data_IF_230525105305
#
_entry.id   IF_230525105305
#
_cell.length_a   1.000
_cell.length_b   1.000
_cell.length_c   1.000
_cell.angle_alpha   90.00
_cell.angle_beta   90.00
_cell.angle_gamma   90.00
#
_symmetry.space_group_name_H-M   'P 1'
#
loop_
_entity.id
_entity.type
_entity.pdbx_description
1 polymer ?
#
# COMPACT_ATOMS: atom_id res chain seq x y z
N UNK A 1 -3.75 -8.87 -21.48
CA UNK A 1 -4.87 -7.94 -20.93
C UNK A 1 -4.35 -7.34 -20.24
N UNK A 2 -4.83 -6.12 -19.61
CA UNK A 2 -4.66 -5.36 -18.46
C UNK A 2 -6.20 -6.22 -17.18
N UNK A 3 -7.03 -6.65 -17.49
CA UNK A 3 -7.97 -7.30 -16.83
C UNK A 3 -7.45 -8.70 -16.06
N UNK A 4 -6.76 -9.43 -16.78
CA UNK A 4 -6.62 -11.00 -16.32
C UNK A 4 -5.44 -10.62 -15.30
N UNK A 5 -4.00 -9.57 -15.97
CA UNK A 5 -3.35 -9.38 -14.82
C UNK A 5 -4.02 -8.89 -13.53
N UNK A 6 -4.58 -8.15 -13.46
CA UNK A 6 -5.04 -7.17 -12.22
C UNK A 6 -6.27 -9.04 -11.33
N UNK A 7 -6.60 -9.52 -11.76
CA UNK A 7 -7.46 -10.49 -11.59
C UNK A 7 -6.44 -11.39 -10.81
N UNK A 8 -5.51 -12.12 -11.66
CA UNK A 8 -4.92 -13.24 -11.07
C UNK A 8 -3.90 -12.44 -9.86
N UNK A 9 -3.76 -11.16 -10.17
CA UNK A 9 -2.55 -10.54 -8.72
C UNK A 9 -3.99 -9.97 -7.22
N UNK A 10 -4.95 -10.10 -8.04
CA UNK A 10 -6.21 -10.12 -6.60
C UNK A 10 -5.98 -11.11 -5.73
N UNK A 11 -6.54 -12.28 -6.65
CA UNK A 11 -6.28 -13.82 -6.07
C UNK A 11 -4.84 -13.99 -5.53
N UNK A 12 -3.97 -13.30 -5.71
CA UNK A 12 -2.64 -14.42 -4.99
C UNK A 12 -2.69 -12.93 -3.75
N UNK A 13 -3.00 -12.22 -3.77
CA UNK A 13 -2.92 -11.07 -2.77
C UNK A 13 -3.67 -11.19 -1.63
N UNK A 14 -4.83 -11.85 -2.22
CA UNK A 14 -6.16 -12.16 -1.39
C UNK A 14 -5.73 -13.35 -0.31
N UNK A 15 -5.09 -14.57 -1.00
CA UNK A 15 -4.38 -15.32 -0.61
C UNK A 15 -3.18 -15.21 0.34
N UNK A 16 -2.62 -14.59 -0.30
CA UNK A 16 -1.92 -13.71 1.02
C UNK A 16 -2.30 -13.12 2.33
N UNK A 17 -3.08 -12.19 1.84
CA UNK A 17 -3.77 -12.23 3.25
C UNK A 17 -4.34 -13.27 4.30
N UNK A 18 -4.91 -14.11 3.26
CA UNK A 18 -5.31 -15.23 4.20
C UNK A 18 -4.51 -15.96 5.41
N UNK A 19 -3.29 -16.20 4.84
CA UNK A 19 -1.78 -16.53 5.29
C UNK A 19 -1.67 -15.55 6.56
N UNK A 20 -1.70 -14.16 6.44
CA UNK A 20 -0.89 -12.84 7.03
C UNK A 20 -1.87 -13.29 8.27
N UNK A 21 -3.07 -13.23 8.10
CA UNK A 21 -4.81 -13.05 9.14
C UNK A 21 -4.29 -14.70 10.00
N UNK A 22 -4.00 -15.72 9.37
CA UNK A 22 -3.92 -16.69 9.85
C UNK A 22 -2.67 -16.80 11.04
N UNK A 23 -1.41 -16.16 10.57
CA UNK A 23 -0.09 -15.87 11.24
C UNK A 23 -0.45 -15.31 12.34
N UNK A 24 -1.43 -13.99 12.44
CA UNK A 24 -1.97 -12.89 13.03
C UNK A 24 -2.50 -13.51 14.40
N UNK A 25 -3.09 -14.80 14.18
CA UNK A 25 -3.94 -15.30 14.93
C UNK A 25 -3.13 -16.65 15.49
N UNK A 26 -2.71 -17.30 15.22
CA UNK A 26 -0.98 -18.20 16.05
C UNK A 26 -0.22 -16.97 16.66
N UNK A 27 -0.05 -15.60 16.26
CA UNK A 27 0.79 -14.81 16.91
C UNK A 27 -0.13 -14.47 18.49
N UNK A 28 -1.51 -14.13 18.69
CA UNK A 28 -2.50 -14.49 19.68
C UNK A 28 -2.20 -15.44 20.60
N UNK A 29 -2.09 -16.75 19.92
CA UNK A 29 -2.01 -18.16 20.75
C UNK A 29 -0.60 -18.14 21.56
N UNK A 30 0.22 -17.69 20.44
CA UNK A 30 1.78 -17.81 21.35
C UNK A 30 2.04 -16.57 22.67
N UNK A 31 1.23 -15.38 22.61
CA UNK A 31 1.06 -14.62 23.77
C UNK A 31 0.78 -15.20 24.46
N UNK A 32 -0.83 -16.24 24.92
CA UNK A 32 -1.42 -16.65 25.68
C UNK A 32 -0.19 -17.37 26.21
N UNK A 33 0.04 -18.03 25.45
CA UNK A 33 1.16 -19.52 25.62
C UNK A 33 2.41 -18.81 26.53
N UNK A 34 3.22 -17.59 26.21
CA UNK A 34 3.91 -17.27 26.91
C UNK A 34 3.24 -16.72 28.17
N UNK A 35 2.59 -15.25 28.23
CA UNK A 35 1.64 -15.83 30.11
C UNK A 35 1.66 -16.65 30.78
N UNK A 36 1.27 -17.86 30.12
CA UNK A 36 0.70 -19.03 31.00
C UNK A 36 2.49 -19.80 31.78
N UNK A 37 3.47 -19.87 30.14
CA UNK A 37 4.96 -20.20 30.47
C UNK A 37 5.06 -19.76 31.40
N UNK A 38 4.85 -18.39 31.91
CA UNK A 38 5.58 -17.59 32.94
C UNK A 38 5.27 -17.83 34.24
N UNK A 39 4.13 -18.26 34.47
CA UNK A 39 3.17 -18.37 35.67
C UNK A 39 3.70 -20.30 36.05
N UNK A 40 4.14 -21.09 34.76
CA UNK A 40 4.47 -22.21 35.22
C UNK A 40 6.16 -22.26 35.51
N UNK A 41 6.70 -21.45 35.19
CA UNK A 41 8.14 -21.27 35.32
C UNK A 41 8.65 -20.65 37.10
N UNK A 42 7.45 -19.81 37.18
CA UNK A 42 7.74 -19.88 38.90
C UNK A 42 6.82 -20.44 39.41
N UNK A 43 6.31 -21.83 39.05
CA UNK A 43 5.77 -22.62 40.21
C UNK A 43 6.51 -23.24 40.12
N UNK A 44 7.40 -24.30 39.29
CA UNK A 44 8.41 -24.86 39.04
C UNK A 44 9.83 -24.51 39.59
N UNK A 45 10.23 -23.34 39.51
CA UNK A 45 11.24 -22.95 39.70
C UNK A 45 11.49 -22.25 41.29
N UNK A 46 10.39 -22.00 42.02
CA UNK A 46 10.43 -22.03 43.55
C UNK A 46 11.20 -22.33 44.66
N UNK A 47 11.09 -23.73 44.14
CA UNK A 47 12.29 -24.61 45.40
C UNK A 47 13.70 -24.09 44.84
N UNK A 48 14.51 -24.02 43.44
CA UNK A 48 15.56 -23.83 42.86
C UNK A 48 16.36 -22.97 43.32
N UNK A 49 15.30 -22.01 43.64
CA UNK A 49 16.49 -20.70 43.93
C UNK A 49 16.45 -19.65 42.73
N UNK A 50 17.06 -18.17 43.79
CA UNK A 50 16.44 -17.08 42.68
C UNK A 50 17.21 -16.52 41.76
N UNK A 51 18.45 -17.45 41.33
CA UNK A 51 19.43 -17.08 39.67
C UNK A 51 18.66 -18.46 38.52
N UNK A 52 17.96 -19.09 39.04
CA UNK A 52 16.99 -19.83 38.16
C UNK A 52 15.96 -19.30 37.74
N UNK A 53 15.26 -18.39 38.77
CA UNK A 53 14.45 -17.64 38.11
C UNK A 53 14.47 -16.47 37.53
N UNK A 54 16.08 -15.75 38.04
CA UNK A 54 16.68 -15.00 36.67
C UNK A 54 16.64 -15.06 35.02
N UNK A 55 17.30 -16.12 35.36
CA UNK A 55 17.79 -16.86 33.53
C UNK A 55 16.74 -17.24 33.25
N UNK A 56 15.30 -18.11 33.48
CA UNK A 56 14.07 -18.07 32.80
C UNK A 56 13.63 -17.08 32.73
N UNK A 57 13.26 -16.05 33.48
CA UNK A 57 13.01 -14.89 33.45
C UNK A 57 13.48 -13.53 32.30
N UNK A 58 14.94 -13.91 31.87
CA UNK A 58 15.88 -13.74 30.79
C UNK A 58 15.41 -13.94 29.54
N UNK A 59 15.02 -15.27 29.26
CA UNK A 59 14.94 -16.23 28.12
C UNK A 59 13.38 -16.12 28.05
N UNK A 60 12.31 -15.88 28.80
CA UNK A 60 11.20 -15.56 28.33
C UNK A 60 11.11 -14.10 27.78
N UNK A 61 11.41 -13.04 28.63
CA UNK A 61 11.82 -11.50 28.07
C UNK A 61 12.47 -11.64 26.03
N UNK A 62 13.26 -12.81 25.96
CA UNK A 62 14.24 -12.42 25.15
C UNK A 62 13.12 -13.03 24.03
N UNK A 63 12.03 -14.38 24.05
CA UNK A 63 11.26 -14.94 23.27
C UNK A 63 10.22 -13.54 23.07
N UNK A 64 9.99 -13.21 24.25
CA UNK A 64 8.35 -12.59 24.14
C UNK A 64 8.86 -11.54 23.09
N UNK A 65 9.79 -10.73 23.33
CA UNK A 65 10.77 -9.84 22.27
C UNK A 65 10.50 -9.88 20.96
N UNK A 66 11.51 -11.16 20.94
CA UNK A 66 11.30 -11.57 19.34
C UNK A 66 9.47 -11.63 18.49
N UNK A 67 8.76 -12.60 19.35
CA UNK A 67 7.43 -12.43 18.89
C UNK A 67 6.86 -11.55 18.61
N UNK A 68 6.95 -10.25 19.44
CA UNK A 68 6.57 -8.45 19.32
C UNK A 68 6.93 -8.49 18.37
N UNK A 69 8.32 -8.73 17.70
CA UNK A 69 8.74 -7.69 16.51
C UNK A 69 8.15 -8.56 15.13
N UNK A 70 8.09 -9.70 15.67
CA UNK A 70 7.27 -10.47 14.36
C UNK A 70 5.96 -10.48 14.06
N UNK A 71 4.93 -9.84 14.86
CA UNK A 71 3.98 -9.54 14.89
C UNK A 71 3.75 -8.38 14.25
N UNK A 72 4.55 -7.46 14.87
CA UNK A 72 4.76 -5.83 14.30
C UNK A 72 4.95 -5.81 12.56
N UNK A 73 5.86 -7.05 12.30
CA UNK A 73 6.27 -7.01 10.90
C UNK A 73 4.71 -7.68 10.43
N UNK A 74 4.03 -8.75 10.99
CA UNK A 74 3.01 -9.20 10.35
C UNK A 74 2.03 -8.03 9.90
N UNK A 75 1.75 -7.34 11.14
CA UNK A 75 1.17 -6.47 11.12
C UNK A 75 1.07 -5.52 9.49
N UNK A 76 2.16 -4.85 9.85
CA UNK A 76 2.70 -4.08 8.37
C UNK A 76 2.73 -4.89 7.06
N UNK A 77 2.50 -6.03 7.04
CA UNK A 77 2.59 -6.80 5.82
C UNK A 77 1.35 -7.02 5.60
N UNK A 78 0.26 -7.08 6.73
CA UNK A 78 -1.20 -7.14 6.34
C UNK A 78 -1.82 -5.87 5.95
N UNK A 79 -1.38 -4.73 6.67
CA UNK A 79 -1.66 -3.47 5.79
C UNK A 79 -1.24 -2.95 4.47
N UNK A 80 0.38 -3.49 4.25
CA UNK A 80 0.78 -3.32 3.02
C UNK A 80 -0.33 -4.20 1.49
N UNK A 81 -0.37 -5.32 2.48
CA UNK A 81 -1.04 -5.92 1.50
C UNK A 81 -2.69 -5.45 1.27
N UNK A 82 -3.42 -5.01 2.22
CA UNK A 82 -4.60 -4.64 1.85
C UNK A 82 -4.95 -3.58 1.16
N UNK A 83 -3.60 -2.73 1.30
CA UNK A 83 -3.35 -1.52 0.49
C UNK A 83 -3.23 -2.18 -1.06
N UNK A 84 -2.28 -2.77 -1.18
CA UNK A 84 -2.36 -3.11 -2.39
C UNK A 84 -3.00 -4.07 -3.35
N UNK A 85 -4.09 -4.33 -2.17
CA UNK A 85 -5.62 -5.34 -2.34
C UNK A 85 -6.57 -3.90 -3.35
N UNK A 86 -6.57 -2.92 -2.34
CA UNK A 86 -7.14 -1.76 -2.56
C UNK A 86 -7.05 -0.90 -4.17
N UNK A 87 -5.59 -0.97 -4.01
CA UNK A 87 -5.08 -0.24 -5.89
C UNK A 87 -5.33 -1.16 -6.87
N UNK A 88 -5.63 -2.51 -6.60
CA UNK A 88 -5.80 -3.37 -8.00
C UNK A 88 -7.11 -3.71 -8.16
N UNK A 89 -8.23 -3.32 -6.65
CA UNK A 89 -9.63 -2.82 -7.08
C UNK A 89 -10.02 -1.95 -7.48
N UNK A 90 -9.48 -0.44 -7.65
CA UNK A 90 -9.34 0.56 -7.92
C UNK A 90 -8.90 0.47 -9.28
N UNK A 91 -8.16 -0.21 -9.80
CA UNK A 91 -7.43 -0.02 -11.28
C UNK A 91 -8.41 -1.28 -12.37
N UNK A 92 -9.21 -2.07 -11.57
CA UNK A 92 -10.10 -3.07 -11.69
C UNK A 92 -11.23 -2.04 -12.18
N UNK A 93 -11.55 -1.34 -11.42
CA UNK A 93 -13.37 -0.72 -11.31
C UNK A 93 -12.73 0.43 -12.55
N UNK A 94 -11.38 0.94 -12.21
CA UNK A 94 -11.10 2.33 -13.85
C UNK A 94 -11.34 1.92 -15.03
N UNK A 95 -10.59 0.51 -15.15
CA UNK A 95 -10.56 -0.26 -16.58
C UNK A 95 -12.27 -0.85 -17.20
N UNK A 96 -13.02 -0.87 -16.11
CA UNK A 96 -14.83 -0.79 -16.50
C UNK A 96 -15.46 1.29 -16.32
N UNK A 97 -14.60 2.16 -16.47
CA UNK A 97 -15.12 3.28 -16.76
C UNK A 97 -15.43 3.71 -15.31
N UNK A 98 -15.41 2.93 -14.51
CA UNK A 98 -15.52 3.31 -12.18
C UNK A 98 -14.29 4.02 -11.79
N UNK A 99 -14.30 5.20 -12.09
CA UNK A 99 -12.91 5.48 -11.90
C UNK A 99 -13.44 7.06 -10.59
N UNK A 100 -14.39 7.32 -10.35
CA UNK A 100 -14.95 8.24 -9.36
C UNK A 100 -13.83 7.97 -8.13
N UNK A 101 -13.60 7.25 -7.98
CA UNK A 101 -12.34 6.97 -6.66
C UNK A 101 -11.66 7.89 -6.41
N UNK A 102 -10.66 8.20 -7.59
CA UNK A 102 -9.82 8.92 -7.83
C UNK A 102 -9.87 10.58 -7.51
N UNK A 103 -8.54 11.45 -6.86
CA UNK A 103 -8.83 12.67 -6.24
C UNK A 103 -9.51 13.53 -8.02
N UNK A 104 -10.35 14.45 -7.67
CA UNK A 104 -10.90 15.38 -9.22
C UNK A 104 -10.02 16.59 -9.67
N UNK A 105 -10.11 17.10 -10.51
CA UNK A 105 -9.41 18.22 -11.00
C UNK A 105 -9.78 19.56 -11.01
N UNK A 106 -10.59 19.73 -10.06
CA UNK A 106 -11.48 20.58 -10.33
C UNK A 106 -10.58 22.00 -9.34
N UNK A 107 -9.66 21.56 -9.16
CA UNK A 107 -8.81 22.71 -8.03
C UNK A 107 -7.88 23.28 -9.48
N UNK A 108 -7.31 22.66 -10.99
CA UNK A 108 -6.64 22.79 -11.53
C UNK A 108 -7.48 23.37 -12.50
N UNK A 109 -8.53 23.72 -12.69
CA UNK A 109 -9.55 24.34 -13.92
C UNK A 109 -9.27 26.07 -14.03
N UNK A 110 -8.79 26.05 -15.37
CA UNK A 110 -8.63 27.13 -15.61
C UNK A 110 -9.51 27.95 -16.45
N UNK A 111 -10.43 28.57 -16.63
CA UNK A 111 -11.63 29.15 -16.95
C UNK A 111 -10.68 29.90 -18.08
N UNK A 112 -9.63 30.51 -18.37
CA UNK A 112 -9.26 31.15 -19.51
C UNK A 112 -8.31 30.38 -20.66
N UNK A 113 -8.31 28.82 -20.29
CA UNK A 113 -7.51 27.58 -21.04
C UNK A 113 -8.04 27.34 -22.41
N UNK A 114 -7.97 27.69 -23.83
CA UNK A 114 -8.35 27.79 -24.73
C UNK A 114 -9.19 25.73 -25.39
N UNK A 115 -8.78 25.23 -24.25
CA UNK A 115 -9.65 23.86 -24.51
C UNK A 115 -9.64 23.15 -23.65
N UNK A 116 -9.56 23.53 -22.24
CA UNK A 116 -9.56 22.71 -21.18
C UNK A 116 -11.24 23.11 -20.64
N UNK A 117 -12.39 23.44 -21.28
CA UNK A 117 -13.87 23.04 -21.45
C UNK A 117 -14.22 22.69 -22.34
N UNK A 118 -13.87 22.44 -23.29
CA UNK A 118 -14.29 21.80 -25.10
C UNK A 118 -14.13 20.29 -24.53
N UNK A 119 -12.73 20.09 -24.18
CA UNK A 119 -12.35 18.41 -23.58
C UNK A 119 -12.32 18.06 -22.21
N UNK A 120 -13.50 18.45 -21.24
CA UNK A 120 -13.69 18.16 -19.58
C UNK A 120 -12.72 17.60 -19.16
N UNK A 121 -11.04 18.59 -19.18
CA UNK A 121 -9.81 18.00 -19.33
C UNK A 121 -10.10 18.24 -17.18
N UNK A 122 -10.52 19.07 -16.48
CA UNK A 122 -10.31 18.66 -15.53
C UNK A 122 -11.93 19.09 -14.30
N UNK A 123 -12.79 19.11 -14.94
CA UNK A 123 -13.74 18.90 -14.53
C UNK A 123 -14.34 17.64 -13.29
N UNK A 124 -15.69 17.04 -12.94
CA UNK A 124 -16.07 15.86 -12.59
C UNK A 124 -16.13 14.95 -13.57
N UNK A 125 -15.75 13.82 -13.02
CA UNK A 125 -15.65 12.58 -14.37
C UNK A 125 -14.32 13.12 -15.79
N UNK A 126 -13.44 14.02 -15.56
CA UNK A 126 -12.39 14.40 -16.48
C UNK A 126 -11.29 13.46 -16.18
N UNK A 127 -10.63 13.71 -17.90
CA UNK A 127 -9.25 13.29 -18.08
C UNK A 127 -8.43 13.17 -17.38
N UNK A 128 -8.50 14.12 -16.86
CA UNK A 128 -7.67 14.62 -15.52
C UNK A 128 -7.62 13.13 -14.25
N UNK A 129 -9.19 12.89 -13.76
CA UNK A 129 -9.41 11.96 -12.72
C UNK A 129 -9.06 10.87 -13.44
N UNK A 130 -9.54 10.04 -15.05
CA UNK A 130 -9.00 9.20 -14.75
C UNK A 130 -7.76 8.46 -15.27
N UNK A 131 -6.86 9.93 -15.19
CA UNK A 131 -5.40 9.42 -15.66
C UNK A 131 -4.50 9.88 -13.79
N UNK A 132 -5.27 10.19 -13.21
CA UNK A 132 -4.51 10.73 -12.06
C UNK A 132 -4.39 9.10 -11.21
N UNK A 133 -3.35 8.88 -10.56
CA UNK A 133 -2.60 7.91 -9.51
C UNK A 133 -1.57 8.92 -9.00
N UNK A 134 -1.32 9.77 -9.36
CA UNK A 134 -0.30 11.02 -8.29
C UNK A 134 -0.66 10.38 -6.44
N UNK A 135 0.14 10.09 -5.53
CA UNK A 135 0.21 10.28 -4.07
C UNK A 135 -0.02 11.26 -3.29
N UNK A 136 0.83 12.29 -4.50
CA UNK A 136 1.39 13.86 -3.56
C UNK A 136 1.16 15.21 -4.53
N UNK A 137 0.54 15.81 -3.58
CA UNK A 137 -0.05 17.21 -4.39
C UNK A 137 0.95 17.73 -5.41
N UNK A 138 2.53 17.91 -5.63
CA UNK A 138 3.73 18.02 -6.46
C UNK A 138 3.34 17.12 -7.90
N UNK A 139 3.18 15.90 -7.59
CA UNK A 139 2.82 14.83 -8.49
C UNK A 139 1.68 15.49 -9.54
N UNK A 140 0.42 15.90 -8.53
CA UNK A 140 -1.11 15.74 -9.27
C UNK A 140 -0.95 16.99 -9.87
N UNK A 141 0.13 18.22 -9.72
CA UNK A 141 0.39 19.60 -10.05
C UNK A 141 1.02 19.19 -11.48
N UNK A 142 2.03 18.41 -11.27
CA UNK A 142 3.07 17.96 -12.87
C UNK A 142 2.29 17.54 -13.75
N UNK A 143 0.73 16.72 -13.88
CA UNK A 143 0.30 16.00 -14.28
C UNK A 143 -0.59 17.10 -14.71
N UNK A 144 -1.11 17.64 -13.59
CA UNK A 144 -2.43 18.74 -14.31
C UNK A 144 -1.46 20.08 -15.10
N UNK A 145 -0.58 20.22 -14.96
CA UNK A 145 0.45 21.05 -15.76
C UNK A 145 0.94 20.20 -17.14
N UNK A 146 1.31 18.95 -17.28
CA UNK A 146 1.48 18.33 -18.14
C UNK A 146 0.13 18.37 -19.21
N UNK A 147 -0.99 18.16 -18.63
CA UNK A 147 -2.45 18.39 -19.69
C UNK A 147 -2.79 19.75 -19.81
N UNK A 148 -2.70 20.44 -19.12
CA UNK A 148 -2.81 21.90 -19.59
C UNK A 148 -1.72 22.60 -20.97
N UNK A 149 -0.40 22.03 -20.75
CA UNK A 149 0.49 22.63 -21.95
C UNK A 149 0.68 21.74 -23.00
N UNK A 150 0.71 22.07 -24.04
CA UNK A 150 1.01 21.05 -25.01
C UNK A 150 2.81 20.94 -25.38
N UNK A 151 3.02 19.87 -25.53
CA UNK A 151 4.80 19.39 -25.27
C UNK A 151 5.13 19.56 -26.90
N UNK A 152 6.83 19.73 -26.84
CA UNK A 152 7.19 19.70 -27.98
C UNK A 152 7.88 18.06 -28.63
N UNK A 153 8.01 18.07 -29.47
CA UNK A 153 8.12 16.94 -30.12
C UNK A 153 9.34 15.69 -29.15
N UNK A 154 10.32 16.34 -29.00
CA UNK A 154 11.43 16.02 -27.80
C UNK A 154 10.97 15.59 -26.81
N UNK A 155 10.20 16.10 -26.09
CA UNK A 155 9.77 15.86 -25.05
C UNK A 155 8.58 14.88 -24.39
N UNK A 156 7.68 14.89 -25.76
CA UNK A 156 6.71 13.81 -25.94
C UNK A 156 7.46 12.45 -26.29
N UNK A 157 8.43 12.58 -27.34
CA UNK A 157 9.48 11.12 -27.08
C UNK A 157 9.73 10.44 -25.86
N UNK A 158 10.50 11.39 -24.99
CA UNK A 158 11.25 11.04 -23.97
C UNK A 158 10.21 10.80 -22.99
N UNK A 159 9.19 11.12 -22.83
CA UNK A 159 7.68 10.09 -21.91
C UNK A 159 7.48 9.38 -22.04
N UNK A 160 7.10 9.19 -24.01
CA UNK A 160 6.92 7.81 -24.13
C UNK A 160 7.57 6.39 -24.15
N UNK A 161 8.99 7.19 -24.07
CA UNK A 161 9.71 6.29 -23.87
C UNK A 161 10.44 5.93 -22.15
N UNK A 162 9.69 6.84 -21.40
CA UNK A 162 9.46 6.43 -19.85
C UNK A 162 8.32 5.99 -19.66
N UNK A 163 7.53 5.88 -20.43
CA UNK A 163 5.82 5.31 -19.87
C UNK A 163 6.61 4.02 -20.28
N UNK A 164 7.36 2.92 -21.72
CA UNK A 164 7.39 2.13 -22.21
C UNK A 164 8.15 1.36 -21.41
N UNK A 165 8.95 2.09 -20.61
CA UNK A 165 9.75 1.39 -19.74
C UNK A 165 9.27 0.93 -18.03
N UNK A 166 8.05 1.75 -17.94
CA UNK A 166 7.57 1.68 -16.76
C UNK A 166 6.33 0.69 -17.06
N UNK A 167 5.43 0.84 -18.06
CA UNK A 167 4.89 -0.31 -18.49
C UNK A 167 4.94 -1.58 -18.30
N UNK A 168 6.91 -2.06 -18.25
CA UNK A 168 6.96 -3.23 -18.01
C UNK A 168 7.28 -3.50 -17.04
N UNK A 169 6.90 -3.05 -15.96
CA UNK A 169 7.11 -2.83 -14.36
C UNK A 169 6.16 -2.64 -13.18
N UNK A 170 4.85 -3.42 -14.29
CA UNK A 170 3.64 -3.39 -13.29
C UNK A 170 4.06 -3.45 -11.45
N UNK A 171 4.59 -4.22 -11.24
CA UNK A 171 4.60 -4.97 -9.69
C UNK A 171 5.34 -3.45 -9.20
N UNK A 172 6.60 -3.16 -9.52
CA UNK A 172 7.04 -2.23 -8.88
C UNK A 172 6.29 -0.90 -8.90
N UNK A 173 5.60 -0.13 -10.23
CA UNK A 173 4.59 0.48 -9.53
C UNK A 173 3.66 0.55 -8.87
N UNK A 174 3.21 -0.67 -8.22
CA UNK A 174 1.95 -0.94 -7.48
C UNK A 174 2.75 -1.06 -5.65
N UNK A 175 4.22 -1.33 -5.74
CA UNK A 175 4.67 -1.25 -4.34
C UNK A 175 5.02 0.08 -4.21
N UNK A 176 5.16 1.03 -5.14
CA UNK A 176 5.57 2.70 -5.16
C UNK A 176 3.61 3.32 -4.83
N UNK A 177 3.24 3.09 -5.22
CA UNK A 177 1.62 3.35 -5.36
C UNK A 177 1.50 2.95 -3.46
N UNK A 178 1.43 1.84 -3.36
CA UNK A 178 1.64 1.68 -1.75
C UNK A 178 1.91 2.38 -0.82
N UNK A 179 3.12 2.39 -1.49
CA UNK A 179 4.40 3.56 -0.04
C UNK A 179 3.72 4.64 -0.41
N UNK A 180 3.56 5.03 -1.37
CA UNK A 180 2.70 6.96 -1.18
C UNK A 180 1.43 6.70 -0.55
N UNK A 181 0.59 5.32 -0.56
CA UNK A 181 -1.03 5.48 0.35
C UNK A 181 -0.45 5.56 1.47
N UNK A 182 0.43 5.10 1.73
CA UNK A 182 0.82 4.43 3.53
C UNK A 182 1.32 6.14 3.90
N UNK A 183 1.89 6.80 3.46
CA UNK A 183 2.22 8.02 3.73
C UNK A 183 2.18 9.16 2.77
N UNK A 184 0.25 9.66 3.09
CA UNK A 184 -0.72 10.41 2.54
C UNK A 184 0.78 11.72 2.96
N UNK A 185 1.42 12.57 2.47
CA UNK A 185 2.78 13.51 2.28
C UNK A 185 1.42 14.60 1.96
N UNK A 186 0.86 14.66 3.00
CA UNK A 186 -0.12 16.40 2.51
C UNK A 186 1.20 17.38 3.18
N UNK A 187 1.58 18.64 2.39
CA UNK A 187 2.69 19.23 3.09
C UNK A 187 1.91 20.18 3.49
#
# INVERSE_FOLDING_TARGET
MPDVFYNKRLETLQLEQKILNTKKKYFGIFRLGALVALFVSLYILWDIGWWAIFIAALLLIILFTRLVLKDLNNKQALEDNERLIDINEDERNALNGEYFQFEPGAQYHHKDHPYSNDLDIFEHASLFQYLNRSFTEPGSDNLAQMLAQSANFDLIKKRQQAINELSQKQIWIQQLCCIGKRQKLTN
#
